data_IF_081743394538
#
_entry.id   IF_081743394538
#
_cell.length_a   1.000
_cell.length_b   1.000
_cell.length_c   1.000
_cell.angle_alpha   90.00
_cell.angle_beta   90.00
_cell.angle_gamma   90.00
#
_symmetry.space_group_name_H-M   'P 1'
#
loop_
_entity.id
_entity.type
_entity.pdbx_description
1 polymer ?
#
# COMPACT_ATOMS: atom_id res chain seq x y z
N UNK A 1 -10.20 -9.73 27.10
CA UNK A 1 -10.97 -9.72 25.46
C UNK A 1 -11.39 -8.75 25.22
N UNK A 2 -10.81 -8.28 24.05
CA UNK A 2 -10.80 -6.95 23.26
C UNK A 2 -11.99 -7.22 22.20
N UNK A 3 -12.95 -7.35 22.22
CA UNK A 3 -14.28 -7.49 21.12
C UNK A 3 -13.46 -7.08 19.63
N UNK A 4 -13.74 -8.24 18.72
CA UNK A 4 -13.25 -7.84 17.32
C UNK A 4 -14.36 -7.20 16.51
N UNK A 5 -13.96 -5.48 16.16
CA UNK A 5 -15.10 -5.02 15.39
C UNK A 5 -15.49 -5.60 14.43
N UNK A 6 -16.99 -6.35 13.57
CA UNK A 6 -17.44 -6.68 12.76
C UNK A 6 -18.34 -5.50 12.03
N UNK A 7 -17.91 -5.42 10.48
CA UNK A 7 -18.32 -4.47 10.14
C UNK A 7 -19.58 -4.70 9.42
N UNK A 8 -20.33 -3.75 9.16
CA UNK A 8 -21.83 -3.62 8.41
C UNK A 8 -22.00 -4.08 7.16
N UNK A 9 -22.64 -4.87 7.21
CA UNK A 9 -22.76 -6.16 5.58
C UNK A 9 -22.11 -7.06 5.72
N UNK A 10 -21.35 -7.81 6.86
CA UNK A 10 -20.99 -9.77 6.53
C UNK A 10 -19.75 -10.02 6.79
N UNK A 11 -19.31 -9.21 4.94
CA UNK A 11 -18.09 -9.31 4.54
C UNK A 11 -16.74 -8.71 5.12
N UNK A 12 -15.61 -9.26 5.58
CA UNK A 12 -14.66 -9.09 5.94
C UNK A 12 -14.05 -7.96 5.03
N UNK A 13 -13.75 -6.47 5.41
CA UNK A 13 -12.68 -5.54 4.77
C UNK A 13 -11.66 -5.96 4.12
N UNK A 14 -11.17 -5.35 3.16
CA UNK A 14 -9.98 -5.48 2.56
C UNK A 14 -8.99 -4.37 2.61
N UNK A 15 -7.45 -5.16 3.03
CA UNK A 15 -6.38 -3.95 2.91
C UNK A 15 -5.16 -4.56 1.97
N UNK A 16 -5.15 -3.39 0.90
CA UNK A 16 -4.29 -3.35 -0.04
C UNK A 16 -3.15 -2.84 0.54
N UNK A 17 -1.91 -3.28 0.82
CA UNK A 17 -0.56 -2.33 1.53
C UNK A 17 0.26 -2.96 1.11
N UNK A 18 1.73 -2.42 1.39
CA UNK A 18 2.90 -3.14 0.96
C UNK A 18 3.72 -1.76 0.71
N UNK A 19 4.74 -1.60 0.73
CA UNK A 19 5.79 -0.33 0.18
C UNK A 19 5.21 0.49 -0.83
N UNK A 20 5.26 1.94 -0.16
CA UNK A 20 4.74 3.33 -1.75
C UNK A 20 5.39 2.61 -2.81
N UNK A 21 4.61 2.56 -4.36
CA UNK A 21 5.43 2.37 -5.74
C UNK A 21 5.62 0.93 -5.73
N UNK A 22 5.17 -0.24 -4.40
CA UNK A 22 5.19 -1.33 -4.92
C UNK A 22 4.03 -1.96 -5.58
N UNK A 23 3.08 -1.27 -6.36
CA UNK A 23 2.00 -1.50 -7.10
C UNK A 23 0.63 -1.58 -6.22
N UNK A 24 0.25 -1.09 -5.12
CA UNK A 24 -1.19 -1.10 -4.33
C UNK A 24 -1.95 -0.35 -4.78
N UNK A 25 -1.36 0.26 -5.86
CA UNK A 25 -2.75 0.92 -6.40
C UNK A 25 -3.50 0.38 -7.55
N UNK A 26 -2.53 -0.10 -8.51
CA UNK A 26 -2.44 -1.01 -9.41
C UNK A 26 -3.82 -2.27 -9.24
N UNK A 27 -3.51 -3.03 -7.97
CA UNK A 27 -3.63 -3.83 -7.40
C UNK A 27 -5.39 -3.52 -6.76
N UNK A 28 -4.66 -2.38 -5.70
CA UNK A 28 -6.67 -1.85 -5.10
C UNK A 28 -7.60 -1.05 -6.62
N UNK A 29 -7.12 -1.02 -7.19
CA UNK A 29 -7.37 -0.55 -8.32
C UNK A 29 -8.49 -1.70 -9.61
N UNK A 30 -7.73 -3.00 -9.63
CA UNK A 30 -7.96 -3.87 -10.26
C UNK A 30 -8.97 -5.27 -8.95
N UNK A 31 -8.81 -5.00 -8.20
CA UNK A 31 -9.96 -5.32 -7.01
C UNK A 31 -10.91 -4.44 -6.97
N UNK A 32 -10.90 -3.19 -7.32
CA UNK A 32 -12.03 -2.53 -7.33
C UNK A 32 -12.61 -2.25 -8.63
N UNK A 33 -12.46 -2.88 -10.03
CA UNK A 33 -13.01 -3.58 -10.97
C UNK A 33 -14.32 -4.33 -10.07
N UNK A 34 -14.79 -4.83 -9.58
CA UNK A 34 -15.75 -5.36 -8.60
C UNK A 34 -16.89 -4.39 -8.13
N UNK A 35 -18.36 -4.05 -8.88
CA UNK A 35 -18.84 -3.19 -8.35
C UNK A 35 -19.45 -3.07 -7.17
N UNK A 36 -19.30 -4.20 -6.16
CA UNK A 36 -19.30 -4.44 -4.72
C UNK A 36 -18.25 -3.72 -3.67
N UNK A 37 -17.47 -3.68 -4.04
CA UNK A 37 -16.03 -2.60 -3.53
C UNK A 37 -16.30 -1.29 -3.36
N UNK A 38 -16.33 -0.92 -2.57
CA UNK A 38 -15.66 0.92 -2.67
C UNK A 38 -14.64 0.79 -2.06
N UNK A 39 -13.70 1.50 -2.84
CA UNK A 39 -12.28 1.96 -2.74
C UNK A 39 -11.95 3.12 -2.34
N UNK A 40 -11.34 2.59 -1.02
CA UNK A 40 -10.82 3.96 -0.41
C UNK A 40 -9.00 4.01 -0.13
N UNK A 41 -8.59 6.15 -0.75
CA UNK A 41 -7.46 5.90 -0.49
C UNK A 41 -6.68 6.25 0.03
N UNK A 42 -5.98 5.77 1.02
CA UNK A 42 -4.59 6.27 2.06
C UNK A 42 -4.93 6.86 2.92
N UNK A 43 -6.05 6.62 3.65
CA UNK A 43 -6.50 7.06 4.94
C UNK A 43 -5.22 7.67 5.79
N UNK A 44 -4.48 7.15 6.16
CA UNK A 44 -3.01 7.03 7.26
C UNK A 44 -1.80 7.49 5.89
N UNK A 45 -2.36 8.24 5.11
CA UNK A 45 -1.37 9.29 4.36
C UNK A 45 -1.16 10.88 5.22
N UNK A 46 -0.12 11.27 5.60
CA UNK A 46 0.09 12.63 6.18
C UNK A 46 -0.46 13.24 5.75
N UNK A 47 -0.86 13.46 4.06
CA UNK A 47 -1.68 14.85 3.67
C UNK A 47 -3.42 14.18 3.41
N UNK A 48 -3.64 13.21 4.45
CA UNK A 48 -5.10 12.76 4.30
C UNK A 48 -6.12 13.78 4.84
N UNK A 49 -7.04 13.45 3.84
CA UNK A 49 -8.32 14.08 4.35
C UNK A 49 -9.03 14.13 5.46
N UNK A 50 -9.61 14.84 6.45
CA UNK A 50 -10.18 15.21 7.76
C UNK A 50 -11.63 14.55 7.64
N UNK A 51 -12.21 14.67 5.90
CA UNK A 51 -13.70 13.93 5.76
C UNK A 51 -13.83 12.24 5.67
N UNK A 52 -12.71 11.79 5.23
CA UNK A 52 -12.20 10.44 5.25
C UNK A 52 -11.78 9.77 6.45
N UNK A 53 -10.78 10.17 7.54
CA UNK A 53 -10.45 9.42 8.77
C UNK A 53 -10.19 10.37 9.70
N UNK A 54 -10.80 10.40 10.71
CA UNK A 54 -10.34 11.36 11.62
C UNK A 54 -9.60 10.80 12.81
N UNK A 55 -8.76 10.86 12.36
CA UNK A 55 -7.39 10.35 12.86
C UNK A 55 -6.58 11.18 13.31
N UNK A 56 -5.78 11.37 14.15
CA UNK A 56 -4.20 12.77 14.00
C UNK A 56 -3.42 11.02 13.32
N UNK A 57 -2.66 11.25 11.80
CA UNK A 57 -1.64 11.06 11.34
C UNK A 57 -0.76 11.87 10.84
N UNK A 58 0.20 11.96 11.72
CA UNK A 58 1.87 12.99 11.25
C UNK A 58 2.97 12.30 10.84
N UNK A 59 2.99 11.15 11.06
CA UNK A 59 3.92 10.70 10.06
C UNK A 59 3.66 9.04 9.23
N UNK A 60 4.59 9.76 8.02
CA UNK A 60 5.08 9.07 6.90
C UNK A 60 4.91 7.39 7.62
N UNK A 61 3.98 6.33 7.09
CA UNK A 61 4.44 5.13 7.79
C UNK A 61 3.34 4.93 9.18
N UNK A 62 2.85 5.49 9.78
CA UNK A 62 2.10 5.70 10.86
C UNK A 62 1.67 4.21 11.48
N UNK A 63 2.82 4.15 12.57
CA UNK A 63 2.48 2.94 13.27
C UNK A 63 1.37 2.71 14.41
N UNK A 64 0.40 1.59 14.22
CA UNK A 64 -0.43 1.30 14.74
C UNK A 64 -0.46 0.00 15.30
N UNK A 65 -0.82 -0.01 16.97
CA UNK A 65 -0.66 -1.34 17.76
C UNK A 65 -1.16 -1.03 19.00
N UNK A 66 -1.65 -2.42 19.56
CA UNK A 66 -2.09 -2.51 20.95
C UNK A 66 -2.19 -1.59 21.83
N UNK A 67 -0.42 -0.60 22.14
CA UNK A 67 -0.12 -0.01 22.78
C UNK A 67 -0.81 1.72 22.96
N UNK A 68 -1.07 2.23 21.40
CA UNK A 68 -1.96 3.26 21.06
C UNK A 68 -3.03 3.31 19.83
N UNK A 69 -3.96 2.07 20.31
CA UNK A 69 -4.90 1.62 19.40
C UNK A 69 -6.26 2.48 19.69
N UNK A 70 -6.21 2.97 20.58
CA UNK A 70 -7.43 3.87 21.65
C UNK A 70 -7.61 4.96 20.80
N UNK A 71 -5.94 5.54 20.31
CA UNK A 71 -6.26 7.00 19.65
C UNK A 71 -6.97 6.22 18.16
N UNK A 72 -6.65 5.49 17.36
CA UNK A 72 -7.16 5.34 16.05
C UNK A 72 -8.45 4.12 16.11
N UNK A 73 -9.02 3.61 16.94
CA UNK A 73 -10.16 2.40 16.76
C UNK A 73 -11.46 3.01 16.11
N UNK A 74 -11.82 4.34 17.30
CA UNK A 74 -12.96 5.37 17.16
C UNK A 74 -13.14 5.59 15.55
N UNK A 75 -11.91 6.33 14.93
CA UNK A 75 -11.92 6.99 13.65
C UNK A 75 -11.59 5.60 13.15
N UNK A 76 -11.39 4.88 12.78
CA UNK A 76 -11.66 3.01 11.97
C UNK A 76 -12.91 2.52 11.95
N UNK A 77 -13.50 2.79 12.89
CA UNK A 77 -14.88 2.65 13.38
C UNK A 77 -16.29 3.10 12.57
N UNK A 78 -15.57 4.45 12.51
CA UNK A 78 -16.31 5.84 11.78
C UNK A 78 -16.38 5.16 10.26
N UNK A 79 -15.01 4.70 9.94
CA UNK A 79 -14.58 4.58 8.79
C UNK A 79 -15.29 3.46 8.01
N UNK A 80 -15.45 2.45 8.75
CA UNK A 80 -16.01 0.95 8.82
C UNK A 80 -17.36 1.36 8.26
N UNK A 81 -18.22 1.98 9.01
CA UNK A 81 -19.22 2.20 8.94
C UNK A 81 -19.63 2.96 7.68
N UNK A 82 -18.68 3.19 6.91
CA UNK A 82 -18.89 5.11 5.73
C UNK A 82 -19.50 5.75 6.47
N UNK A 83 -18.44 6.25 7.40
CA UNK A 83 -19.15 7.72 7.78
C UNK A 83 -18.42 8.72 7.10
N UNK A 84 -18.62 9.61 6.54
CA UNK A 84 -18.03 10.80 5.41
C UNK A 84 -18.19 11.88 6.46
N UNK A 85 -17.04 12.52 7.08
CA UNK A 85 -17.07 14.02 7.95
C UNK A 85 -16.90 14.91 7.09
N UNK A 86 -18.10 15.14 6.57
CA UNK A 86 -18.54 16.74 5.23
C UNK A 86 -18.00 17.83 6.18
N UNK A 87 -18.20 18.05 6.98
CA UNK A 87 -17.72 19.56 7.63
C UNK A 87 -16.57 19.43 7.96
N UNK A 88 -15.77 18.72 8.24
CA UNK A 88 -14.67 18.87 8.72
C UNK A 88 -13.75 18.61 7.37
N UNK A 89 -14.08 18.08 6.23
CA UNK A 89 -14.00 18.20 4.71
C UNK A 89 -13.73 19.67 4.08
N UNK A 90 -14.90 20.45 4.21
CA UNK A 90 -15.02 21.70 3.87
C UNK A 90 -14.04 22.51 4.63
N UNK A 91 -13.65 22.42 5.79
CA UNK A 91 -12.98 23.19 6.44
C UNK A 91 -11.61 23.34 6.35
N UNK A 92 -11.25 21.98 5.23
CA UNK A 92 -10.06 21.82 4.99
C UNK A 92 -9.38 22.08 3.40
N UNK A 93 -10.65 22.58 2.98
CA UNK A 93 -10.49 22.87 1.16
C UNK A 93 -9.87 24.14 1.17
N UNK A 94 -8.88 23.98 0.11
CA UNK A 94 -8.03 25.08 -0.27
C UNK A 94 -8.02 25.51 -1.72
N UNK A 95 -8.64 24.41 -2.96
CA UNK A 95 -8.58 24.34 -4.21
C UNK A 95 -9.82 23.49 -4.73
N UNK A 96 -10.00 24.30 -5.74
CA UNK A 96 -11.18 23.71 -6.53
C UNK A 96 -11.16 22.00 -7.01
N UNK A 97 -9.72 22.10 -6.92
CA UNK A 97 -9.49 19.95 -7.30
C UNK A 97 -9.85 19.44 -5.64
N UNK A 98 -9.50 19.91 -4.59
CA UNK A 98 -9.70 19.36 -3.10
C UNK A 98 -11.65 19.55 -3.26
N UNK A 99 -12.44 20.17 -3.65
CA UNK A 99 -13.54 20.51 -3.99
C UNK A 99 -14.38 19.10 -4.36
N UNK A 100 -14.03 19.04 -5.90
CA UNK A 100 -13.86 17.17 -6.49
C UNK A 100 -13.64 16.15 -6.31
N UNK A 101 -12.54 16.29 -5.38
CA UNK A 101 -12.21 15.18 -4.41
C UNK A 101 -13.31 15.17 -3.13
N UNK A 102 -13.04 15.90 -2.60
CA UNK A 102 -14.50 15.69 -1.86
C UNK A 102 -15.92 15.47 -2.75
N UNK A 103 -16.57 15.67 -3.38
CA UNK A 103 -17.45 15.18 -4.06
C UNK A 103 -17.76 13.61 -4.47
N UNK A 104 -16.02 13.24 -4.87
CA UNK A 104 -16.24 11.94 -5.10
C UNK A 104 -15.88 11.04 -3.91
N UNK A 105 -15.44 11.31 -2.75
CA UNK A 105 -15.29 10.47 -2.15
C UNK A 105 -16.48 10.42 -0.76
N UNK A 106 -17.26 11.63 -1.00
CA UNK A 106 -18.42 11.64 -0.24
C UNK A 106 -19.40 10.63 -1.12
N UNK A 107 -19.22 10.14 -2.63
CA UNK A 107 -20.22 9.67 -3.42
C UNK A 107 -19.88 7.91 -2.95
N UNK A 108 -18.41 8.16 -2.94
CA UNK A 108 -17.90 6.66 -3.15
C UNK A 108 -18.28 6.22 -0.89
N UNK A 109 -18.24 6.65 0.04
CA UNK A 109 -19.05 6.79 1.33
C UNK A 109 -20.65 6.18 1.26
N UNK A 110 -21.29 7.35 0.34
CA UNK A 110 -22.09 7.11 0.40
C UNK A 110 -22.93 6.22 -0.15
N UNK A 111 -22.55 5.60 -1.34
CA UNK A 111 -22.45 4.37 -1.89
C UNK A 111 -22.38 3.26 -1.45
N UNK A 112 -21.10 3.17 -0.76
CA UNK A 112 -20.82 1.74 0.04
C UNK A 112 -21.88 2.01 1.65
N UNK A 113 -22.57 2.82 2.13
CA UNK A 113 -23.44 2.60 2.86
C UNK A 113 -24.37 2.55 2.22
N UNK A 114 -25.26 2.95 1.40
CA UNK A 114 -26.33 2.72 0.89
C UNK A 114 -26.84 1.14 0.27
N UNK A 115 -25.48 1.32 -0.22
CA UNK A 115 -25.08 -0.74 -1.44
C UNK A 115 -25.04 -1.83 -0.35
N UNK A 116 -24.27 -1.31 0.91
CA UNK A 116 -24.01 -2.59 1.29
C UNK A 116 -22.83 -3.19 1.21
N UNK A 117 -21.46 -1.98 0.14
CA UNK A 117 -20.46 -2.49 -0.54
C UNK A 117 -19.42 -2.31 0.57
N UNK A 118 -18.67 -3.94 0.05
CA UNK A 118 -17.24 -4.31 0.71
C UNK A 118 -16.22 -3.21 0.65
N UNK A 119 -15.60 -3.05 2.06
CA UNK A 119 -14.54 -1.92 1.99
C UNK A 119 -13.11 -2.53 1.36
N UNK A 120 -12.29 -1.69 0.72
CA UNK A 120 -11.33 -1.61 0.27
C UNK A 120 -10.62 -0.61 0.61
N UNK A 121 -9.60 -0.61 1.65
CA UNK A 121 -8.86 0.44 1.60
C UNK A 121 -6.99 0.23 0.99
N UNK A 122 -6.68 1.02 0.45
CA UNK A 122 -5.43 0.83 -0.59
C UNK A 122 -4.87 2.07 0.33
N UNK A 123 -3.73 1.45 0.99
CA UNK A 123 -3.13 2.22 2.00
C UNK A 123 -1.35 1.62 2.03
N UNK A 124 -0.49 2.30 1.35
CA UNK A 124 0.96 1.60 1.31
C UNK A 124 1.50 2.38 2.95
N UNK A 125 1.06 3.19 3.77
CA UNK A 125 1.43 3.43 4.85
C UNK A 125 0.95 2.81 6.18
N UNK A 126 0.11 1.86 5.51
CA UNK A 126 -0.54 0.61 6.86
C UNK A 126 0.39 -0.39 7.02
N UNK A 127 1.61 -0.31 6.13
CA UNK A 127 2.18 -1.85 6.12
C UNK A 127 2.64 -2.15 7.19
N UNK A 128 3.33 -1.32 8.11
CA UNK A 128 3.82 -2.02 9.71
C UNK A 128 2.91 -2.32 10.51
N UNK A 129 1.56 -1.64 9.92
CA UNK A 129 0.63 -2.17 11.35
C UNK A 129 -0.88 -3.41 10.80
N UNK A 130 -0.56 -3.92 9.62
CA UNK A 130 -0.52 -5.09 9.14
C UNK A 130 -1.38 -5.77 9.92
N UNK A 131 -0.69 -6.26 11.29
CA UNK A 131 -1.15 -7.28 12.28
C UNK A 131 -2.29 -6.88 12.97
N UNK A 132 -1.97 -5.33 13.40
CA UNK A 132 -3.43 -4.72 13.79
C UNK A 132 -4.71 -4.48 13.43
N UNK A 133 -4.42 -4.31 11.52
CA UNK A 133 -5.71 -4.40 10.92
C UNK A 133 -6.32 -5.54 10.54
N UNK A 134 -5.58 -7.13 10.73
CA UNK A 134 -6.00 -8.22 10.45
C UNK A 134 -6.67 -8.90 12.17
N UNK A 135 -5.94 -8.71 12.68
CA UNK A 135 -6.39 -8.77 14.15
C UNK A 135 -7.32 -8.14 15.09
N UNK A 136 -7.05 -7.10 14.60
CA UNK A 136 -8.61 -5.78 15.37
C UNK A 136 -9.84 -5.53 14.72
N UNK A 137 -9.34 -4.80 13.81
CA UNK A 137 -10.43 -4.66 12.42
C UNK A 137 -11.18 -5.89 11.71
N UNK A 138 -10.51 -6.78 11.67
CA UNK A 138 -10.90 -8.46 10.92
C UNK A 138 -10.54 -7.68 9.18
N UNK A 139 -9.38 -7.24 9.09
CA UNK A 139 -9.22 -6.99 7.21
C UNK A 139 -8.75 -8.26 7.14
N UNK A 140 -9.23 -8.48 6.07
CA UNK A 140 -8.26 -9.39 5.09
C UNK A 140 -7.42 -8.60 4.27
N UNK A 141 -5.85 -8.99 4.56
CA UNK A 141 -4.42 -7.84 4.23
C UNK A 141 -3.73 -8.48 2.94
N UNK A 142 -3.54 -8.16 2.19
CA UNK A 142 -2.94 -8.12 0.89
C UNK A 142 -1.84 -7.04 0.97
N UNK A 143 -0.75 -7.21 1.20
CA UNK A 143 0.60 -7.11 0.77
C UNK A 143 1.16 -7.28 -0.25
N UNK A 144 1.24 -6.00 -1.24
CA UNK A 144 1.93 -6.42 -2.65
C UNK A 144 3.38 -5.82 -2.30
N UNK A 145 4.68 -6.70 -2.54
CA UNK A 145 5.78 -6.89 -2.72
C UNK A 145 5.99 -6.72 -4.34
N UNK A 146 7.53 -5.90 -4.47
CA UNK A 146 8.51 -5.60 -5.71
C UNK A 146 9.44 -5.22 -5.58
N UNK A 147 10.34 -6.40 -6.78
CA UNK A 147 11.64 -6.31 -6.59
C UNK A 147 12.35 -4.69 -6.25
N UNK A 148 13.33 -5.16 -5.34
CA UNK A 148 14.09 -3.89 -5.02
C UNK A 148 14.73 -2.64 -5.30
N UNK A 149 15.48 -3.49 -6.68
CA UNK A 149 15.64 -2.42 -7.59
C UNK A 149 14.58 -2.10 -8.12
N UNK A 150 13.76 -2.39 -8.82
CA UNK A 150 12.27 -1.86 -9.39
C UNK A 150 11.65 -0.66 -8.45
N UNK A 151 11.76 -0.93 -7.15
CA UNK A 151 11.08 -0.10 -5.60
C UNK A 151 12.34 0.97 -6.21
N UNK A 152 13.69 0.91 -5.96
CA UNK A 152 14.64 2.25 -5.60
C UNK A 152 14.67 2.92 -7.17
N UNK A 153 14.73 2.36 -8.19
CA UNK A 153 14.42 2.94 -9.12
C UNK A 153 13.34 3.64 -9.53
N UNK A 154 12.58 3.39 -8.89
CA UNK A 154 10.90 4.28 -9.06
C UNK A 154 10.97 5.32 -8.13
N UNK A 155 12.29 5.42 -7.22
CA UNK A 155 11.96 6.70 -5.78
C UNK A 155 13.15 7.50 -6.66
N UNK A 156 13.86 6.56 -7.56
CA UNK A 156 15.14 7.72 -7.86
C UNK A 156 15.04 8.22 -8.91
N UNK A 157 13.52 7.81 -10.25
CA UNK A 157 12.93 8.46 -11.29
C UNK A 157 12.11 9.88 -10.60
N UNK A 158 11.65 9.61 -9.50
CA UNK A 158 10.52 10.82 -8.76
C UNK A 158 11.64 11.90 -7.89
N UNK A 159 12.85 11.34 -7.68
CA UNK A 159 13.58 12.14 -7.15
C UNK A 159 13.41 11.83 -5.58
N UNK A 160 12.50 11.28 -5.15
CA UNK A 160 11.50 10.86 -3.86
C UNK A 160 12.69 10.56 -2.74
N UNK A 161 13.33 11.23 -2.25
CA UNK A 161 13.87 10.78 -0.23
C UNK A 161 13.13 10.48 0.77
N UNK A 162 13.47 9.86 1.68
CA UNK A 162 12.81 9.47 2.51
C UNK A 162 13.41 9.81 4.09
N UNK A 163 12.74 10.58 4.85
CA UNK A 163 13.08 11.21 5.80
C UNK A 163 13.20 9.63 7.37
N UNK A 164 13.63 9.54 7.18
CA UNK A 164 13.68 8.04 8.65
C UNK A 164 13.50 8.89 10.19
N UNK A 165 13.43 10.31 10.39
CA UNK A 165 12.93 10.90 11.61
C UNK A 165 11.52 10.47 11.43
N UNK A 166 10.61 10.48 10.77
CA UNK A 166 9.38 9.87 10.26
C UNK A 166 9.31 8.19 11.37
N UNK A 167 10.20 7.50 10.78
CA UNK A 167 10.30 5.93 11.82
C UNK A 167 10.66 6.43 12.74
N UNK A 168 11.87 6.64 12.77
CA UNK A 168 12.96 7.07 14.54
C UNK A 168 12.41 7.65 15.43
N UNK A 169 10.99 8.43 15.20
CA UNK A 169 10.04 9.22 16.09
C UNK A 169 9.30 8.50 16.44
N UNK A 170 8.34 6.89 16.18
CA UNK A 170 7.85 6.39 16.97
C UNK A 170 8.36 5.47 17.81
N UNK A 171 8.20 5.39 19.01
CA UNK A 171 8.63 4.50 19.80
C UNK A 171 8.84 3.17 19.71
N UNK A 172 6.99 3.13 19.35
CA UNK A 172 6.55 1.44 19.22
C UNK A 172 6.55 1.14 18.04
N UNK A 173 6.79 1.26 17.00
CA UNK A 173 7.53 1.45 15.62
C UNK A 173 8.98 0.61 15.79
N UNK A 174 9.57 1.60 16.73
CA UNK A 174 11.10 1.05 16.90
C UNK A 174 11.16 -0.26 18.03
N UNK A 175 10.74 0.07 18.79
CA UNK A 175 10.63 -1.16 19.71
C UNK A 175 9.99 -2.37 19.09
N UNK A 176 9.42 -2.59 18.49
CA UNK A 176 8.23 -3.70 18.08
C UNK A 176 9.28 -3.94 16.46
N UNK A 177 9.67 -3.45 15.74
CA UNK A 177 10.40 -3.59 14.67
C UNK A 177 11.12 -3.07 14.38
N UNK A 178 11.96 -2.16 14.39
CA UNK A 178 13.07 -0.97 13.87
C UNK A 178 14.61 -1.06 14.40
N UNK A 179 14.25 -1.52 15.61
CA UNK A 179 15.29 -1.03 16.50
C UNK A 179 16.77 -1.66 16.15
N UNK A 180 16.99 -2.52 14.92
CA UNK A 180 18.47 -3.44 14.76
C UNK A 180 18.73 -2.54 13.43
N UNK A 181 18.16 -1.16 12.83
CA UNK A 181 18.12 -0.69 11.35
C UNK A 181 18.59 0.63 12.28
N UNK A 182 18.51 1.14 13.39
CA UNK A 182 18.84 2.22 14.08
C UNK A 182 19.80 2.72 13.62
N UNK A 183 20.83 2.88 13.70
CA UNK A 183 22.04 2.90 13.47
C UNK A 183 21.93 3.09 11.54
N UNK A 184 21.72 2.63 11.12
CA UNK A 184 21.73 2.15 9.52
C UNK A 184 21.00 3.92 8.96
N UNK A 185 19.42 3.92 9.48
CA UNK A 185 18.58 5.23 9.52
C UNK A 185 19.30 6.21 10.18
N UNK A 186 20.34 6.35 10.83
CA UNK A 186 20.82 7.63 11.35
C UNK A 186 22.55 8.29 10.29
N UNK A 187 22.84 6.72 9.59
CA UNK A 187 24.01 7.34 9.12
C UNK A 187 23.86 7.78 7.51
N UNK A 188 22.62 7.17 7.32
CA UNK A 188 22.56 7.21 5.70
C UNK A 188 22.23 9.02 5.39
N UNK A 189 22.49 9.19 4.04
CA UNK A 189 22.75 10.85 3.79
C UNK A 189 21.36 10.70 3.29
N UNK A 190 20.95 12.25 3.57
CA UNK A 190 19.29 12.56 3.05
C UNK A 190 19.45 12.64 1.87
N UNK A 191 20.42 13.09 1.20
CA UNK A 191 19.77 12.92 -0.76
C UNK A 191 20.36 12.00 -1.26
N UNK A 192 21.00 10.21 -0.63
CA UNK A 192 21.18 8.90 -0.93
C UNK A 192 20.07 7.95 -1.32
N UNK A 193 19.32 8.64 -2.13
CA UNK A 193 17.49 8.03 -2.56
C UNK A 193 17.94 6.67 -2.66
N UNK A 194 18.59 6.38 -3.38
CA UNK A 194 18.95 4.96 -3.82
C UNK A 194 18.93 4.01 -2.38
N UNK A 195 20.16 4.22 -1.78
CA UNK A 195 19.94 3.88 -0.61
C UNK A 195 19.02 3.97 0.35
N UNK A 196 18.43 4.81 0.83
CA UNK A 196 17.16 5.58 1.66
C UNK A 196 16.03 4.25 0.89
N UNK A 197 16.06 3.98 -0.27
CA UNK A 197 14.85 3.27 -0.39
C UNK A 197 15.09 1.79 -0.91
N UNK A 198 16.79 1.04 -0.70
CA UNK A 198 17.18 -0.06 -0.65
C UNK A 198 16.65 -0.20 1.24
N UNK A 199 17.16 0.25 1.95
CA UNK A 199 16.70 0.63 3.55
C UNK A 199 15.58 0.49 3.97
N UNK A 200 14.83 1.08 3.26
CA UNK A 200 13.15 1.22 3.71
C UNK A 200 12.35 0.09 2.74
N UNK A 201 13.07 -0.55 1.91
CA UNK A 201 12.64 -1.94 2.01
C UNK A 201 12.82 -2.72 2.18
N UNK A 202 13.89 -3.23 3.16
CA UNK A 202 14.54 -4.08 3.58
C UNK A 202 13.80 -4.37 4.93
N UNK A 203 13.30 -2.63 6.14
CA UNK A 203 12.97 -2.77 6.82
C UNK A 203 11.19 -3.04 6.96
N UNK A 204 10.51 -3.09 5.50
CA UNK A 204 9.53 -3.00 5.43
C UNK A 204 8.90 -4.64 5.57
N UNK A 205 9.89 -5.15 4.34
CA UNK A 205 9.68 -6.48 4.13
C UNK A 205 10.26 -7.42 5.21
N UNK A 206 11.10 -7.24 5.72
CA UNK A 206 11.46 -7.82 7.08
C UNK A 206 10.48 -7.71 8.45
N UNK A 207 10.16 -6.97 8.27
CA UNK A 207 8.36 -6.69 9.51
C UNK A 207 7.28 -7.56 8.70
N UNK A 208 7.27 -7.07 7.45
CA UNK A 208 6.40 -7.98 6.80
C UNK A 208 6.26 -9.89 7.06
N UNK A 209 7.62 -10.05 6.87
CA UNK A 209 7.56 -11.56 6.58
C UNK A 209 7.47 -12.13 8.01
N UNK A 210 7.86 -10.96 8.93
CA UNK A 210 7.99 -11.82 10.53
C UNK A 210 6.43 -11.96 10.91
N UNK A 211 5.69 -10.67 10.83
CA UNK A 211 4.15 -10.57 10.97
C UNK A 211 3.32 -11.48 10.26
N UNK A 212 3.57 -11.91 8.82
CA UNK A 212 3.11 -12.91 8.56
C UNK A 212 3.04 -14.31 8.86
N UNK A 213 4.74 -14.68 9.37
CA UNK A 213 4.65 -15.83 10.60
C UNK A 213 3.67 -16.46 11.99
N UNK A 214 3.40 -15.19 12.25
CA UNK A 214 1.83 -14.64 13.38
C UNK A 214 0.51 -14.43 12.92
N UNK A 215 0.70 -14.56 11.22
CA UNK A 215 -0.57 -14.38 10.67
C UNK A 215 -0.55 -14.66 9.32
N UNK A 216 -0.44 -16.25 9.23
CA UNK A 216 -0.52 -16.87 7.94
C UNK A 216 -1.92 -16.83 6.87
N UNK A 217 -2.62 -15.73 7.28
CA UNK A 217 -3.56 -15.38 6.51
C UNK A 217 -3.77 -13.90 5.96
N UNK A 218 -2.52 -13.64 5.68
CA UNK A 218 -1.91 -12.54 5.20
C UNK A 218 -1.32 -12.62 3.69
N UNK A 219 -2.25 -12.25 2.34
CA UNK A 219 -2.21 -12.34 1.39
C UNK A 219 -0.48 -11.94 0.94
N UNK A 220 0.70 -12.53 0.03
CA UNK A 220 1.47 -11.66 -0.46
C UNK A 220 1.00 -11.77 -1.66
N UNK A 221 1.59 -10.85 -2.72
CA UNK A 221 1.31 -10.43 -3.91
C UNK A 221 2.56 -10.12 -4.77
N UNK A 222 3.04 -10.72 -5.09
CA UNK A 222 4.60 -10.46 -6.34
C UNK A 222 4.03 -9.48 -7.29
N UNK A 223 4.50 -8.11 -7.52
CA UNK A 223 4.31 -7.56 -8.34
C UNK A 223 4.51 -7.73 -9.40
N UNK A 224 5.45 -8.48 -9.74
CA UNK A 224 5.94 -9.27 -11.41
C UNK A 224 5.38 -10.42 -11.33
N UNK A 225 4.74 -11.02 -10.69
CA UNK A 225 3.92 -12.42 -11.09
C UNK A 225 2.52 -11.55 -11.39
N UNK A 226 2.17 -10.69 -10.63
CA UNK A 226 0.79 -10.65 -11.65
C UNK A 226 1.08 -9.51 -12.71
N UNK A 227 2.42 -8.91 -13.24
CA UNK A 227 2.68 -8.12 -14.12
C UNK A 227 2.87 -9.12 -15.11
N UNK A 228 3.57 -10.28 -15.13
CA UNK A 228 3.85 -11.22 -16.03
C UNK A 228 2.23 -11.86 -16.75
N UNK A 229 1.37 -12.10 -15.66
CA UNK A 229 0.38 -12.87 -16.32
C UNK A 229 -1.07 -12.67 -15.17
N UNK A 230 -1.11 -11.09 -15.80
CA UNK A 230 -2.23 -10.40 -14.98
C UNK A 230 -3.33 -10.97 -15.04
N UNK A 231 -4.19 -11.78 -15.83
CA UNK A 231 -5.18 -12.85 -15.67
C UNK A 231 -5.05 -13.84 -14.90
N UNK A 232 -4.58 -15.15 -14.90
CA UNK A 232 -4.24 -15.67 -14.03
C UNK A 232 -4.14 -15.03 -12.77
N UNK A 233 -3.14 -14.40 -12.23
CA UNK A 233 -2.64 -13.77 -10.95
C UNK A 233 -4.00 -13.05 -10.28
N UNK A 234 -4.54 -12.14 -11.01
CA UNK A 234 -5.72 -11.46 -10.28
C UNK A 234 -6.62 -12.40 -10.41
N UNK A 235 -6.80 -13.38 -10.74
CA UNK A 235 -8.37 -14.96 -10.37
C UNK A 235 -7.92 -15.33 -9.80
N UNK A 236 -6.65 -15.69 -9.48
CA UNK A 236 -6.43 -16.43 -7.74
C UNK A 236 -6.66 -15.17 -6.86
N UNK A 237 -5.74 -13.80 -7.17
CA UNK A 237 -6.30 -13.47 -6.12
C UNK A 237 -7.79 -13.07 -5.49
N UNK A 238 -8.41 -12.66 -6.69
CA UNK A 238 -10.07 -12.52 -6.48
C UNK A 238 -10.81 -13.76 -5.53
N UNK A 239 -10.18 -14.97 -5.88
CA UNK A 239 -10.49 -16.08 -5.54
C UNK A 239 -10.12 -16.10 -3.91
N UNK A 240 -8.78 -15.77 -3.86
CA UNK A 240 -8.77 -16.03 -2.45
C UNK A 240 -9.13 -14.99 -1.07
N UNK A 241 -10.10 -13.92 -1.77
CA UNK A 241 -10.72 -12.76 -1.27
C UNK A 241 -12.03 -12.92 -1.09
N UNK A 242 -12.44 -14.03 -2.14
CA UNK A 242 -13.70 -14.12 -2.04
C UNK A 242 -14.63 -13.53 -3.03
N UNK A 243 -13.82 -12.62 -4.05
CA UNK A 243 -14.69 -11.93 -5.17
C UNK A 243 -14.88 -12.17 -6.15
N UNK A 244 -16.06 -11.83 -6.91
CA UNK A 244 -16.31 -12.49 -8.01
C UNK A 244 -15.78 -11.91 -8.93
N UNK A 245 -14.88 -13.00 -9.86
CA UNK A 245 -14.15 -12.73 -10.89
C UNK A 245 -15.14 -12.68 -12.53
N UNK A 246 -15.65 -11.70 -12.44
CA UNK A 246 -16.34 -11.36 -13.55
C UNK A 246 -16.09 -10.95 -15.31
N UNK A 247 -16.41 -10.80 -16.40
CA UNK A 247 -16.00 -10.78 -17.27
C UNK A 247 -15.66 -9.50 -17.48
N UNK A 248 -16.23 -8.17 -16.92
CA UNK A 248 -15.93 -6.70 -16.58
C UNK A 248 -14.62 -6.81 -16.00
N UNK A 249 -14.64 -7.96 -15.16
CA UNK A 249 -13.01 -7.49 -14.52
C UNK A 249 -12.06 -7.80 -14.97
N UNK A 250 -11.65 -8.96 -15.61
CA UNK A 250 -10.88 -9.51 -16.57
C UNK A 250 -10.49 -8.49 -17.71
N UNK A 251 -12.23 -7.92 -18.90
CA UNK A 251 -11.45 -6.85 -19.51
C UNK A 251 -10.59 -5.92 -18.63
N UNK A 252 -11.01 -5.08 -17.91
CA UNK A 252 -10.32 -4.00 -17.06
C UNK A 252 -9.18 -4.30 -16.50
N UNK A 253 -8.67 -5.53 -16.28
CA UNK A 253 -7.25 -6.24 -15.99
C UNK A 253 -6.41 -6.14 -17.58
N UNK A 254 -6.90 -6.76 -18.27
CA UNK A 254 -6.53 -7.25 -19.93
C UNK A 254 -6.30 -5.60 -20.37
N UNK A 255 -6.94 -4.62 -19.99
CA UNK A 255 -6.83 -2.98 -20.43
C UNK A 255 -5.78 -2.32 -19.99
N UNK A 256 -5.69 -2.77 -18.55
CA UNK A 256 -5.01 -1.95 -17.67
C UNK A 256 -3.05 -2.35 -17.93
N UNK A 257 -2.64 -3.73 -18.56
CA UNK A 257 -1.43 -4.65 -18.75
C UNK A 257 -1.30 -5.01 -20.34
N UNK A 258 -1.71 -3.77 -21.26
CA UNK A 258 -1.64 -3.94 -22.15
C UNK A 258 -0.35 -3.50 -23.03
N UNK A 259 0.21 -4.74 -23.70
CA UNK A 259 1.40 -4.33 -24.37
C UNK A 259 1.52 -2.74 -25.36
N UNK A 260 -0.03 -2.13 -25.76
CA UNK A 260 -0.11 -0.95 -26.14
C UNK A 260 -0.26 0.37 -25.40
N UNK A 261 -0.66 0.12 -24.31
CA UNK A 261 -0.23 0.84 -23.44
C UNK A 261 1.37 0.88 -23.11
N UNK A 262 1.39 2.30 -22.87
CA UNK A 262 3.45 3.02 -22.31
C UNK A 262 3.85 2.61 -21.36
N UNK A 263 5.09 2.10 -21.90
CA UNK A 263 5.99 0.97 -20.87
C UNK A 263 6.34 2.02 -19.72
N UNK A 264 6.20 3.32 -19.77
CA UNK A 264 6.56 4.52 -18.44
C UNK A 264 5.60 5.17 -18.34
N UNK A 265 5.97 6.06 -17.58
CA UNK A 265 4.71 7.45 -17.09
C UNK A 265 5.54 8.49 -17.54
N UNK A 266 4.73 9.22 -18.29
CA UNK A 266 5.61 10.66 -17.68
C UNK A 266 6.25 11.05 -16.40
N UNK A 267 7.51 12.20 -16.19
CA UNK A 267 7.89 11.91 -15.34
C UNK A 267 7.09 13.03 -14.09
N UNK A 268 5.57 13.63 -14.67
CA UNK A 268 4.95 14.39 -14.34
C UNK A 268 3.86 13.62 -13.69
N UNK A 269 3.77 12.69 -13.85
CA UNK A 269 2.68 11.33 -13.28
C UNK A 269 3.37 11.04 -12.28
N UNK A 270 2.86 10.63 -11.44
CA UNK A 270 2.79 9.88 -10.48
C UNK A 270 2.21 8.22 -10.39
N UNK A 271 0.96 8.49 -10.74
CA UNK A 271 0.15 7.56 -10.81
C UNK A 271 -0.27 6.26 -12.03
N UNK A 272 -0.11 5.31 -12.71
CA UNK A 272 -1.29 4.96 -13.73
C UNK A 272 -1.74 3.88 -13.34
N UNK A 273 -2.37 3.45 -13.71
CA UNK A 273 -3.37 2.35 -13.89
C UNK A 273 -3.13 1.20 -15.40
N UNK A 274 -3.20 2.10 -16.22
CA UNK A 274 -2.46 1.36 -17.90
C UNK A 274 -0.78 1.66 -18.09
N UNK A 275 -0.18 0.74 -18.01
CA UNK A 275 1.03 0.58 -18.22
C UNK A 275 1.28 -0.77 -18.93
N UNK A 276 2.29 -1.09 -20.09
CA UNK A 276 2.46 -2.50 -19.93
C UNK A 276 3.35 -2.83 -19.28
N UNK A 277 2.61 -3.60 -18.67
CA UNK A 277 2.96 -4.76 -17.26
C UNK A 277 4.05 -5.47 -17.24
N UNK A 278 4.28 -6.08 -18.46
CA UNK A 278 5.32 -7.00 -18.75
C UNK A 278 6.81 -6.40 -19.16
N UNK A 279 6.56 -5.20 -20.10
CA UNK A 279 7.77 -4.23 -20.51
C UNK A 279 8.53 -3.59 -18.98
N UNK A 280 7.81 -3.08 -18.49
CA UNK A 280 7.53 -2.39 -17.18
C UNK A 280 8.75 -3.00 -16.22
N UNK A 281 8.50 -3.97 -15.80
CA UNK A 281 9.34 -5.02 -14.84
C UNK A 281 10.68 -4.81 -14.89
N UNK A 282 11.63 -4.86 -16.13
CA UNK A 282 12.95 -4.55 -15.91
C UNK A 282 13.53 -3.09 -16.12
N UNK A 283 12.80 -2.39 -16.24
CA UNK A 283 13.02 -0.89 -16.89
C UNK A 283 14.30 -0.27 -15.41
N UNK A 284 14.12 -0.68 -14.67
CA UNK A 284 14.92 -0.56 -13.28
C UNK A 284 16.24 -0.51 -13.87
N UNK A 285 16.86 -2.09 -14.76
CA UNK A 285 17.88 -2.42 -14.86
C UNK A 285 18.88 -1.18 -15.99
N UNK A 286 18.00 -0.34 -16.76
CA UNK A 286 18.09 0.29 -17.45
C UNK A 286 18.60 2.09 -16.96
N UNK A 287 17.58 2.10 -15.65
CA UNK A 287 17.73 3.42 -14.78
C UNK A 287 19.37 3.38 -13.89
N UNK A 288 19.13 1.94 -13.36
CA UNK A 288 20.38 2.02 -11.98
C UNK A 288 21.84 1.80 -12.78
N UNK A 289 23.07 2.34 -12.47
CA UNK A 289 24.01 1.82 -12.86
C UNK A 289 24.37 0.43 -11.72
N UNK A 290 25.67 0.21 -12.22
CA UNK A 290 25.92 -1.88 -12.03
C UNK A 290 26.42 -1.21 -10.40
N UNK A 291 26.67 -0.11 -9.77
CA UNK A 291 27.45 0.17 -8.12
C UNK A 291 25.83 0.45 -7.93
N UNK A 292 25.02 1.17 -8.04
CA UNK A 292 23.75 0.94 -7.10
C UNK A 292 22.46 -0.18 -6.82
N UNK A 293 22.63 -1.14 -8.11
CA UNK A 293 22.50 -2.45 -8.11
C UNK A 293 23.23 -3.51 -7.24
N UNK A 294 24.42 -3.33 -6.84
CA UNK A 294 25.20 -3.94 -6.20
C UNK A 294 25.11 -3.93 -4.82
N UNK A 295 24.97 -2.33 -4.71
CA UNK A 295 24.66 -2.00 -3.07
C UNK A 295 22.95 -1.80 -3.02
N UNK A 296 22.03 -2.05 -3.79
CA UNK A 296 20.87 -2.32 -3.37
C UNK A 296 20.63 -3.84 -2.74
N UNK A 297 21.42 -4.44 -3.60
CA UNK A 297 21.84 -6.10 -3.26
C UNK A 297 22.02 -6.10 -1.87
N UNK A 298 23.28 -5.65 -1.30
CA UNK A 298 24.42 -5.73 -0.32
C UNK A 298 23.12 -5.37 0.23
N UNK A 299 22.42 -3.93 0.63
CA UNK A 299 21.09 -3.87 2.07
C UNK A 299 19.84 -4.64 2.07
N UNK A 300 19.38 -5.20 0.91
CA UNK A 300 18.38 -5.92 0.66
C UNK A 300 18.84 -7.96 0.49
N UNK A 301 19.48 -8.12 0.11
CA UNK A 301 19.55 -9.39 -0.01
C UNK A 301 19.32 -10.45 0.99
N UNK A 302 19.27 -10.63 1.99
CA UNK A 302 18.92 -11.41 2.85
C UNK A 302 17.17 -10.99 3.09
N UNK A 303 16.88 -9.98 3.06
CA UNK A 303 15.27 -10.07 3.29
C UNK A 303 14.71 -10.48 1.79
N UNK A 304 15.23 -10.18 0.50
CA UNK A 304 15.03 -10.36 -0.67
C UNK A 304 14.46 -12.04 -0.92
N UNK A 305 15.45 -12.72 -0.30
CA UNK A 305 15.98 -14.17 -0.42
C UNK A 305 14.02 -15.11 0.21
N UNK A 306 13.86 -14.17 0.72
CA UNK A 306 12.44 -14.31 1.92
C UNK A 306 11.14 -14.62 0.74
N UNK A 307 11.49 -13.49 -0.21
CA UNK A 307 10.11 -13.25 -0.98
C UNK A 307 10.60 -13.68 -2.75
N UNK A 308 12.25 -13.78 -2.63
CA UNK A 308 12.37 -14.06 -4.18
C UNK A 308 13.40 -15.10 -4.21
N UNK A 309 13.11 -16.18 -3.86
CA UNK A 309 14.46 -17.48 -3.82
C UNK A 309 15.74 -17.23 -4.32
N UNK A 310 14.83 -17.00 -6.15
CA UNK A 310 15.54 -17.48 -7.32
C UNK A 310 15.41 -15.85 -7.95
N UNK A 311 15.89 -14.91 -7.31
CA UNK A 311 15.78 -13.57 -8.03
C UNK A 311 16.96 -13.42 -8.52
N UNK A 312 16.87 -12.99 -9.45
CA UNK A 312 18.28 -12.09 -10.78
C UNK A 312 18.04 -10.74 -10.49
N UNK A 313 19.71 -10.44 -10.49
CA UNK A 313 20.09 -9.12 -9.86
C UNK A 313 20.65 -8.56 -11.30
#
# INVERSE_FOLDING_TARGET
MSKVITPVGGELPILVTGAHRSGTTWVGKMLAADPQIAYISEPLNVLHRPGVLRARVTKWYQYVCDDNQDQFIPAFKELLDFRYHLWSEIRSLRSLKDFLRMGRDFAIFYNGMMRGQRMLLKDPFAVFSTSWFAKKLNFKVVVTVRHPGGFASSLKRLGWNFDFNDLLNQPLLMRDHLEPYRVQMRSIQADDIVGQAALLWAMIYRTVHTTRKLNPDIIVVHHEDISSEPVPGYRNLYSSLGLDYSARVERMILNSSSSENPVELPKNRVHAVKLDSRANMDNWKKRLTVDEINRIRKLTEETAELFYPDMTW
#
